data_IF_405722087016
#
_entry.id   IF_405722087016
#
_cell.length_a   1.000
_cell.length_b   1.000
_cell.length_c   1.000
_cell.angle_alpha   90.00
_cell.angle_beta   90.00
_cell.angle_gamma   90.00
#
_symmetry.space_group_name_H-M   'P 1'
#
loop_
_entity.id
_entity.type
_entity.pdbx_description
1 polymer ?
#
# COMPACT_ATOMS: atom_id res chain seq x y z
N UNK A 1 -10.89 14.37 -24.41
CA UNK A 1 -12.54 14.75 -25.23
C UNK A 1 -13.39 14.16 -24.73
N UNK A 2 -13.35 12.26 -24.09
CA UNK A 2 -14.54 12.29 -23.10
C UNK A 2 -14.76 12.60 -21.39
N UNK A 3 -13.62 12.94 -20.74
CA UNK A 3 -14.14 13.78 -19.77
C UNK A 3 -14.93 15.57 -19.84
N UNK A 4 -14.20 16.01 -21.10
CA UNK A 4 -15.48 17.36 -21.06
C UNK A 4 -16.95 17.34 -21.38
N UNK A 5 -17.37 15.83 -22.17
CA UNK A 5 -18.46 15.49 -22.76
C UNK A 5 -19.35 15.00 -21.40
N UNK A 6 -18.70 13.82 -20.48
CA UNK A 6 -19.26 13.79 -19.48
C UNK A 6 -19.28 14.88 -18.18
N UNK A 7 -18.50 15.80 -18.07
CA UNK A 7 -19.05 16.59 -17.32
C UNK A 7 -20.16 17.48 -17.40
N UNK A 8 -19.91 17.62 -18.93
CA UNK A 8 -21.69 18.60 -19.68
C UNK A 8 -22.53 17.82 -19.37
N UNK A 9 -22.52 16.56 -19.29
CA UNK A 9 -24.01 15.42 -19.53
C UNK A 9 -24.37 15.51 -17.82
N UNK A 10 -23.40 16.01 -16.51
CA UNK A 10 -23.53 15.85 -15.45
C UNK A 10 -24.02 17.39 -14.92
N UNK A 11 -23.71 17.90 -15.23
CA UNK A 11 -23.98 19.16 -15.06
C UNK A 11 -25.43 19.81 -15.94
N UNK A 12 -25.28 19.55 -16.79
CA UNK A 12 -26.71 19.50 -17.55
C UNK A 12 -27.93 18.48 -17.04
N UNK A 13 -27.95 17.58 -16.02
CA UNK A 13 -28.28 16.84 -15.68
C UNK A 13 -28.73 17.02 -14.11
N UNK A 14 -27.73 17.65 -13.96
CA UNK A 14 -27.75 18.07 -12.22
C UNK A 14 -28.25 19.52 -12.28
N UNK A 15 -28.27 20.42 -12.82
CA UNK A 15 -29.10 21.47 -13.04
C UNK A 15 -30.90 21.72 -12.55
N UNK A 16 -31.66 20.85 -13.51
CA UNK A 16 -33.21 20.37 -13.60
C UNK A 16 -33.38 19.69 -11.73
N UNK A 17 -32.15 18.96 -10.91
CA UNK A 17 -32.64 18.75 -10.07
C UNK A 17 -32.37 19.18 -8.62
N UNK A 18 -31.32 20.03 -9.00
CA UNK A 18 -31.22 21.13 -7.67
C UNK A 18 -31.96 22.30 -8.18
N UNK A 19 -32.62 22.70 -9.22
CA UNK A 19 -33.94 23.57 -9.25
C UNK A 19 -34.92 23.50 -9.33
N UNK A 20 -35.55 21.90 -9.42
CA UNK A 20 -36.45 21.19 -8.40
C UNK A 20 -36.64 21.27 -6.72
N UNK A 21 -35.04 21.15 -6.54
CA UNK A 21 -35.19 20.86 -4.64
C UNK A 21 -35.08 22.70 -4.64
N UNK A 22 -35.11 23.31 -4.66
CA UNK A 22 -34.42 25.12 -4.55
C UNK A 22 -36.04 25.58 -4.81
N UNK A 23 -36.90 25.27 -5.51
CA UNK A 23 -38.58 25.24 -6.02
C UNK A 23 -39.12 24.92 -4.78
N UNK A 24 -39.01 23.83 -4.34
CA UNK A 24 -39.24 22.67 -3.28
C UNK A 24 -39.26 23.19 -2.04
N UNK A 25 -38.11 24.27 -1.74
CA UNK A 25 -37.87 24.78 -0.56
C UNK A 25 -38.05 25.83 -0.50
N UNK A 26 -38.47 26.54 -1.79
CA UNK A 26 -39.17 28.12 -1.71
C UNK A 26 -40.60 27.53 -1.56
N UNK A 27 -41.28 26.78 -2.18
CA UNK A 27 -42.61 26.59 -2.07
C UNK A 27 -42.83 26.09 -0.69
N UNK A 28 -42.26 25.22 -0.34
CA UNK A 28 -42.55 24.15 0.89
C UNK A 28 -42.63 26.02 2.02
N UNK A 29 -40.84 26.56 2.16
CA UNK A 29 -41.67 27.94 2.73
C UNK A 29 -42.92 28.62 2.61
N UNK A 30 -43.40 28.47 1.79
CA UNK A 30 -44.63 29.88 1.65
C UNK A 30 -46.06 28.61 2.39
N UNK A 31 -45.97 27.78 2.77
CA UNK A 31 -46.97 27.26 3.78
C UNK A 31 -46.22 27.32 5.41
N UNK A 32 -45.51 27.24 5.64
CA UNK A 32 -45.00 27.17 7.22
C UNK A 32 -45.02 29.08 7.29
N UNK A 33 -46.21 28.80 8.46
CA UNK A 33 -46.07 29.89 9.01
C UNK A 33 -44.75 30.29 9.73
N UNK A 34 -44.92 32.11 9.76
CA UNK A 34 -43.69 32.47 10.11
C UNK A 34 -43.18 32.63 11.29
N UNK A 35 -44.04 31.70 12.30
CA UNK A 35 -43.51 31.14 14.04
C UNK A 35 -42.63 30.26 13.85
N UNK A 36 -42.73 29.99 15.06
CA UNK A 36 -41.63 28.74 15.75
C UNK A 36 -41.52 27.08 14.43
N UNK A 37 -42.47 27.32 14.01
CA UNK A 37 -42.69 25.86 13.01
C UNK A 37 -42.10 26.05 11.81
N UNK A 38 -41.56 27.57 11.34
CA UNK A 38 -41.04 27.70 10.62
C UNK A 38 -39.39 27.46 10.71
N UNK A 39 -38.97 27.45 11.70
CA UNK A 39 -37.55 27.03 12.64
C UNK A 39 -37.32 25.79 12.47
N UNK A 40 -38.33 25.11 12.97
CA UNK A 40 -38.06 23.66 12.80
C UNK A 40 -38.22 22.72 11.46
N UNK A 41 -39.27 23.48 10.55
CA UNK A 41 -39.07 22.57 9.20
C UNK A 41 -37.67 22.92 8.20
N UNK A 42 -36.87 24.23 8.35
CA UNK A 42 -35.94 24.58 7.42
C UNK A 42 -34.70 23.72 8.71
N UNK A 43 -34.94 23.31 9.46
CA UNK A 43 -33.91 22.84 10.50
C UNK A 43 -34.06 21.45 10.06
N UNK A 44 -34.95 20.60 9.75
CA UNK A 44 -35.00 19.51 9.33
C UNK A 44 -34.36 19.28 7.87
N UNK A 45 -34.72 19.92 7.40
CA UNK A 45 -34.30 20.44 5.55
C UNK A 45 -32.55 20.56 5.51
N UNK A 46 -32.09 21.44 6.41
CA UNK A 46 -30.70 21.40 6.79
C UNK A 46 -30.60 20.13 7.61
N UNK A 47 -30.84 19.84 8.18
CA UNK A 47 -29.80 18.38 8.52
C UNK A 47 -30.20 17.66 7.07
N UNK A 48 -31.69 16.95 7.06
CA UNK A 48 -31.06 16.06 5.74
C UNK A 48 -30.22 16.34 4.55
N UNK A 49 -29.94 17.76 4.28
CA UNK A 49 -28.69 18.54 3.58
C UNK A 49 -27.12 18.12 3.98
N UNK A 50 -27.35 18.23 5.43
CA UNK A 50 -26.07 18.07 5.89
C UNK A 50 -25.37 16.77 6.10
N UNK A 51 -26.74 15.33 6.46
CA UNK A 51 -26.35 14.21 5.81
C UNK A 51 -25.69 14.21 4.54
N UNK A 52 -26.65 14.54 3.47
CA UNK A 52 -26.56 14.11 2.21
C UNK A 52 -25.24 14.63 1.87
N UNK A 53 -24.56 15.94 2.69
CA UNK A 53 -22.56 16.20 2.25
C UNK A 53 -21.82 15.72 3.30
N UNK A 54 -22.37 14.89 4.51
CA UNK A 54 -21.22 14.50 5.55
C UNK A 54 -20.10 13.65 4.74
N UNK A 55 -20.38 12.74 3.99
CA UNK A 55 -19.64 12.03 2.92
C UNK A 55 -18.27 12.63 2.29
N UNK A 56 -19.11 13.87 1.80
CA UNK A 56 -18.22 14.58 1.09
C UNK A 56 -17.67 15.57 1.89
N UNK A 57 -17.03 15.99 3.25
CA UNK A 57 -16.65 16.30 3.98
C UNK A 57 -15.51 15.74 4.27
N UNK A 58 -16.08 14.40 4.83
CA UNK A 58 -15.30 13.30 5.82
C UNK A 58 -14.42 13.44 4.60
N UNK A 59 -14.33 13.22 3.35
CA UNK A 59 -13.15 13.15 2.18
C UNK A 59 -12.49 14.09 2.56
N UNK A 60 -13.09 15.65 2.45
CA UNK A 60 -11.73 16.65 2.53
C UNK A 60 -11.13 16.93 3.79
N UNK A 61 -11.73 16.22 4.95
CA UNK A 61 -11.36 16.09 6.06
C UNK A 61 -10.08 15.31 6.14
N UNK A 62 -10.66 14.07 5.78
CA UNK A 62 -9.53 13.29 5.70
C UNK A 62 -8.13 13.65 4.87
N UNK A 63 -8.61 13.86 3.37
CA UNK A 63 -7.68 14.55 2.30
C UNK A 63 -6.79 15.36 3.56
N UNK A 64 -7.17 16.36 3.76
CA UNK A 64 -6.31 17.29 4.67
C UNK A 64 -5.13 17.01 5.64
N UNK A 65 -6.03 15.83 6.57
CA UNK A 65 -5.58 14.74 7.91
C UNK A 65 -4.05 14.34 7.23
N UNK A 66 -4.36 13.70 5.95
CA UNK A 66 -3.23 12.71 5.45
C UNK A 66 -2.33 14.24 4.65
N UNK A 67 -2.41 15.15 4.50
CA UNK A 67 -1.59 15.73 3.66
C UNK A 67 -0.54 16.72 4.63
N UNK A 68 -1.73 16.74 5.97
CA UNK A 68 -0.89 17.77 7.31
C UNK A 68 0.41 16.66 8.09
N UNK A 69 -0.48 15.67 7.84
CA UNK A 69 0.36 14.58 8.39
C UNK A 69 1.98 14.05 7.83
N UNK A 70 1.36 14.51 6.55
CA UNK A 70 2.39 13.68 5.81
C UNK A 70 2.48 12.14 5.49
N UNK A 71 1.51 11.85 5.79
CA UNK A 71 1.47 9.92 5.92
C UNK A 71 2.10 9.25 4.21
N UNK A 72 1.53 10.16 3.14
CA UNK A 72 2.51 9.64 1.71
C UNK A 72 2.41 11.09 0.84
N UNK A 73 2.75 11.28 -0.19
CA UNK A 73 3.33 11.83 -1.30
C UNK A 73 2.92 11.28 -2.87
N UNK A 74 2.72 12.22 -3.77
CA UNK A 74 2.86 11.94 -5.14
C UNK A 74 4.45 11.28 -5.36
N UNK A 75 4.16 10.25 -5.71
CA UNK A 75 5.26 8.75 -6.43
C UNK A 75 5.60 8.01 -4.99
N UNK A 76 4.91 8.57 -4.12
CA UNK A 76 5.30 6.98 -3.20
C UNK A 76 4.60 6.12 -3.59
N UNK A 77 4.71 4.27 -3.27
CA UNK A 77 4.33 3.26 -3.33
C UNK A 77 3.89 3.00 -1.75
N UNK A 78 2.68 2.79 -2.03
CA UNK A 78 1.65 2.86 -1.27
C UNK A 78 1.17 1.77 -1.02
N UNK A 79 0.40 0.51 0.20
CA UNK A 79 -0.70 0.12 0.18
C UNK A 79 -1.95 0.78 1.16
N UNK A 80 -3.31 0.91 0.98
CA UNK A 80 -3.84 1.40 1.79
C UNK A 80 -4.88 0.09 1.93
N UNK A 81 -5.32 0.38 3.48
CA UNK A 81 -6.23 -0.55 4.46
C UNK A 81 -7.67 0.29 4.67
N UNK A 82 -8.66 -0.35 4.27
CA UNK A 82 -8.67 -1.93 4.20
C UNK A 82 -9.06 -1.94 2.88
N UNK A 83 -8.98 -1.72 2.12
CA UNK A 83 -9.02 -1.92 0.20
C UNK A 83 -8.62 -2.76 -0.19
N UNK A 84 -6.88 -2.95 0.31
CA UNK A 84 -5.77 -3.44 0.34
C UNK A 84 -5.21 -3.59 -1.47
N UNK A 85 -5.70 -2.38 -1.70
CA UNK A 85 -5.19 -1.23 -3.15
C UNK A 85 -3.90 -1.11 -2.78
N UNK A 86 -2.88 -1.55 -3.64
CA UNK A 86 -1.01 -0.76 -3.13
C UNK A 86 -1.27 -0.32 -5.00
N UNK A 87 0.17 0.25 -4.75
CA UNK A 87 0.40 1.33 -5.99
C UNK A 87 1.41 2.50 -5.91
N UNK A 88 1.65 3.07 -6.93
CA UNK A 88 2.29 4.45 -6.82
C UNK A 88 0.93 5.47 -6.60
N UNK A 89 1.36 6.51 -6.07
CA UNK A 89 0.48 7.77 -5.76
C UNK A 89 0.86 8.54 -6.94
N UNK A 90 -0.70 8.69 -7.97
CA UNK A 90 -0.15 8.97 -9.44
C UNK A 90 -0.96 10.70 -9.32
N UNK A 91 -1.71 11.19 -8.22
CA UNK A 91 -2.49 12.03 -7.87
C UNK A 91 -2.80 11.86 -6.58
N UNK A 92 -3.03 13.57 -5.32
CA UNK A 92 -3.25 13.55 -4.41
C UNK A 92 -4.06 14.80 -4.16
N UNK A 93 -5.16 14.45 -3.74
CA UNK A 93 -6.94 15.95 -4.50
C UNK A 93 -7.22 15.48 -2.90
N UNK A 94 -8.27 17.03 -2.41
CA UNK A 94 -9.22 17.07 -1.10
C UNK A 94 -10.10 16.30 -1.02
N UNK A 95 -10.51 15.34 -2.02
CA UNK A 95 -11.56 14.35 -1.89
C UNK A 95 -10.88 12.96 -1.93
N UNK A 96 -9.72 13.00 -2.90
CA UNK A 96 -9.14 11.29 -3.43
C UNK A 96 -7.87 11.39 -3.88
N UNK A 97 -7.26 10.05 -3.83
CA UNK A 97 -5.91 9.60 -3.53
C UNK A 97 -6.04 8.77 -5.10
N UNK A 98 -5.33 9.01 -5.80
CA UNK A 98 -5.63 7.92 -6.87
C UNK A 98 -3.86 7.09 -6.69
N UNK A 99 -4.16 6.12 -6.99
CA UNK A 99 -3.24 4.80 -7.17
C UNK A 99 -2.83 4.47 -8.67
N UNK A 100 -1.44 4.58 -9.23
CA UNK A 100 -1.49 3.35 -10.43
C UNK A 100 -0.57 2.25 -9.95
N UNK A 101 -1.84 0.96 -10.19
CA UNK A 101 -1.09 -0.35 -9.48
C UNK A 101 -0.09 -0.73 -10.51
N UNK A 102 0.78 -2.05 -10.08
CA UNK A 102 2.01 -2.36 -11.05
C UNK A 102 1.36 -3.12 -12.45
N UNK A 103 0.43 -3.19 -12.31
CA UNK A 103 -0.29 -4.04 -13.67
C UNK A 103 -1.26 -2.98 -14.67
N UNK A 104 -0.73 -1.67 -14.18
CA UNK A 104 -0.61 -0.30 -14.45
C UNK A 104 -2.57 0.18 -14.56
N UNK A 105 -3.25 -0.40 -13.61
CA UNK A 105 -4.48 0.07 -13.43
C UNK A 105 -4.57 0.99 -12.21
N UNK A 106 -5.51 1.63 -12.63
CA UNK A 106 -5.74 3.32 -11.62
C UNK A 106 -6.80 3.14 -10.86
N UNK A 107 -6.35 3.25 -9.65
CA UNK A 107 -7.57 3.36 -8.69
C UNK A 107 -8.06 4.46 -7.71
N UNK A 108 -9.43 5.01 -7.83
CA UNK A 108 -9.95 6.27 -7.07
C UNK A 108 -10.55 5.27 -6.01
N UNK A 109 -9.59 5.89 -4.80
CA UNK A 109 -9.75 5.89 -3.83
C UNK A 109 -10.04 7.12 -2.52
N UNK A 110 -11.27 7.33 -2.55
CA UNK A 110 -12.05 8.06 -1.62
C UNK A 110 -11.16 8.51 -0.17
N UNK A 111 -10.61 9.87 -0.06
CA UNK A 111 -9.92 10.01 1.33
C UNK A 111 -10.21 9.33 2.46
N UNK A 112 -11.83 9.81 2.94
CA UNK A 112 -12.56 9.50 4.47
C UNK A 112 -12.07 7.52 4.24
N UNK A 113 -11.88 6.62 3.45
CA UNK A 113 -11.80 5.34 3.03
C UNK A 113 -10.06 4.94 3.27
N UNK A 114 -9.38 5.78 3.61
CA UNK A 114 -8.11 5.76 3.85
C UNK A 114 -7.88 5.08 5.29
N UNK A 115 -8.13 4.23 6.32
CA UNK A 115 -7.99 4.07 7.49
C UNK A 115 -7.08 4.34 7.58
N UNK A 116 -5.66 3.27 6.93
CA UNK A 116 -3.91 2.42 6.84
C UNK A 116 -3.86 3.01 5.68
N UNK A 117 -2.38 3.75 6.10
CA UNK A 117 -1.70 3.64 4.81
C UNK A 117 -0.18 3.05 5.13
N UNK A 118 0.00 2.04 4.55
CA UNK A 118 1.50 1.40 5.02
C UNK A 118 2.45 1.64 3.63
N UNK A 119 3.14 2.74 3.76
CA UNK A 119 4.49 3.21 2.59
C UNK A 119 5.63 2.52 2.35
N UNK A 120 6.09 2.19 1.65
CA UNK A 120 7.34 1.95 1.37
C UNK A 120 8.36 2.56 0.80
N UNK A 121 9.37 3.52 1.54
CA UNK A 121 9.95 4.50 1.61
C UNK A 121 10.84 4.08 -0.04
N UNK A 122 11.04 2.94 0.24
CA UNK A 122 13.13 2.81 -0.68
C UNK A 122 12.14 2.07 -1.92
N UNK A 123 10.49 1.99 -2.08
CA UNK A 123 10.41 1.52 -3.63
C UNK A 123 10.69 0.23 -3.54
N UNK A 124 10.93 -0.54 -3.09
CA UNK A 124 10.98 -2.24 -2.74
C UNK A 124 11.28 -2.71 -1.46
N UNK A 125 10.88 -4.15 -1.50
CA UNK A 125 10.94 -4.67 -0.11
C UNK A 125 12.44 -6.08 -0.26
N UNK A 126 12.93 -5.41 0.65
CA UNK A 126 14.61 -6.17 1.14
C UNK A 126 13.84 -7.52 1.31
N UNK A 127 14.94 -8.36 1.17
CA UNK A 127 15.01 -10.10 1.86
C UNK A 127 15.97 -10.16 2.03
N UNK A 128 16.00 -11.04 3.67
CA UNK A 128 17.09 -11.67 3.95
C UNK A 128 17.39 -13.14 4.10
N UNK A 129 18.23 -13.91 3.38
CA UNK A 129 18.36 -15.14 3.24
C UNK A 129 19.55 -15.79 4.12
N UNK A 130 18.94 -16.94 4.71
CA UNK A 130 19.64 -17.41 5.70
C UNK A 130 19.87 -18.86 5.66
N UNK A 131 21.29 -19.49 5.08
CA UNK A 131 21.53 -20.68 5.10
C UNK A 131 22.17 -21.75 6.19
N UNK A 132 22.13 -22.47 7.04
CA UNK A 132 22.47 -22.86 7.89
C UNK A 132 23.07 -24.19 6.66
N UNK A 133 24.29 -24.42 7.01
CA UNK A 133 24.91 -25.34 6.42
C UNK A 133 26.20 -25.88 6.77
N UNK A 134 26.39 -26.86 6.53
CA UNK A 134 28.12 -27.98 6.86
C UNK A 134 28.94 -27.31 5.58
N UNK A 135 28.46 -27.16 3.68
CA UNK A 135 29.27 -26.95 3.02
C UNK A 135 28.94 -25.26 2.52
N UNK A 136 29.67 -24.39 2.97
CA UNK A 136 28.94 -23.19 2.65
C UNK A 136 29.58 -22.72 1.04
N UNK A 137 30.10 -23.43 0.25
CA UNK A 137 30.54 -23.15 -0.74
C UNK A 137 29.31 -23.68 -1.88
N UNK A 138 28.89 -24.61 -1.19
CA UNK A 138 27.31 -24.80 -2.28
C UNK A 138 26.23 -24.18 -2.35
N UNK A 139 26.00 -23.56 -0.41
CA UNK A 139 25.32 -22.86 -0.45
C UNK A 139 25.57 -21.02 -1.20
N UNK A 140 26.88 -20.99 -0.94
CA UNK A 140 26.74 -19.74 -1.97
C UNK A 140 26.39 -19.85 -3.34
N UNK A 141 26.83 -20.95 -4.04
CA UNK A 141 26.59 -21.24 -5.12
C UNK A 141 25.02 -21.72 -5.74
N UNK A 142 24.35 -21.88 -4.14
CA UNK A 142 23.25 -22.04 -4.71
C UNK A 142 22.27 -20.68 -4.98
N UNK A 143 22.73 -19.60 -3.66
CA UNK A 143 22.06 -18.11 -4.04
C UNK A 143 22.83 -17.68 -5.23
N UNK A 144 23.72 -17.42 -5.34
CA UNK A 144 24.09 -17.07 -7.27
C UNK A 144 23.56 -17.94 -8.01
N UNK A 145 23.61 -19.03 -8.25
CA UNK A 145 22.93 -19.77 -9.04
C UNK A 145 21.10 -19.67 -9.33
N UNK A 146 20.70 -19.67 -8.71
CA UNK A 146 19.16 -18.78 -8.32
C UNK A 146 19.30 -17.54 -9.23
N UNK A 147 20.04 -16.60 -8.97
CA UNK A 147 19.90 -15.14 -9.08
C UNK A 147 20.38 -14.94 -10.58
N UNK A 148 21.40 -15.91 -11.20
CA UNK A 148 21.47 -15.90 -12.27
C UNK A 148 20.34 -16.53 -13.31
N UNK A 149 19.58 -17.73 -13.09
CA UNK A 149 18.58 -17.79 -13.63
C UNK A 149 17.16 -17.42 -13.13
N UNK A 150 17.14 -15.92 -11.99
CA UNK A 150 15.91 -15.15 -12.09
C UNK A 150 14.84 -15.29 -12.79
N UNK A 151 14.15 -15.37 -12.91
CA UNK A 151 12.82 -14.47 -14.23
C UNK A 151 13.56 -13.30 -14.33
N UNK A 152 13.43 -12.76 -15.98
CA UNK A 152 14.16 -11.54 -16.16
C UNK A 152 12.92 -10.80 -17.16
N UNK A 153 11.36 -11.32 -16.80
CA UNK A 153 10.29 -10.52 -17.47
C UNK A 153 9.78 -9.40 -16.16
N UNK A 154 8.54 -8.99 -16.89
CA UNK A 154 8.01 -8.23 -15.90
C UNK A 154 7.82 -8.52 -14.60
N UNK A 155 7.43 -9.79 -14.07
CA UNK A 155 7.87 -10.52 -12.61
C UNK A 155 9.25 -10.89 -12.60
N UNK A 156 10.39 -9.94 -12.19
CA UNK A 156 11.56 -9.69 -11.56
C UNK A 156 12.25 -9.25 -10.41
N UNK A 157 12.82 -10.01 -9.67
CA UNK A 157 13.58 -9.45 -8.53
C UNK A 157 14.25 -8.25 -8.98
N UNK A 158 13.92 -6.88 -8.03
CA UNK A 158 15.23 -5.48 -8.84
C UNK A 158 16.34 -5.17 -8.39
N UNK A 159 16.64 -6.71 -7.58
CA UNK A 159 17.98 -6.83 -7.20
C UNK A 159 18.48 -8.70 -7.30
N UNK A 160 18.58 -9.11 -7.58
CA UNK A 160 18.55 -10.65 -7.68
C UNK A 160 19.39 -11.18 -6.40
N UNK A 161 18.77 -12.46 -6.69
CA UNK A 161 19.86 -12.79 -5.11
C UNK A 161 21.09 -12.98 -4.92
N UNK A 162 21.84 -12.60 -4.10
CA UNK A 162 23.24 -12.48 -4.20
C UNK A 162 24.08 -12.45 -2.47
N UNK A 163 25.20 -13.23 -2.14
CA UNK A 163 25.40 -13.61 -0.91
C UNK A 163 26.05 -12.58 -0.56
N UNK A 164 25.64 -11.90 0.80
CA UNK A 164 26.28 -11.08 1.79
C UNK A 164 27.31 -10.95 2.24
N UNK A 165 27.38 -12.34 3.42
CA UNK A 165 28.11 -12.75 4.39
C UNK A 165 28.22 -14.11 4.68
N UNK A 166 29.55 -14.60 4.80
CA UNK A 166 29.82 -15.84 5.03
C UNK A 166 30.24 -15.96 6.73
N UNK A 167 29.78 -16.59 7.49
CA UNK A 167 30.10 -16.70 8.83
C UNK A 167 30.34 -18.10 9.16
N UNK A 168 31.47 -18.61 10.19
CA UNK A 168 31.12 -19.85 11.05
C UNK A 168 30.80 -19.30 12.20
N UNK A 169 30.25 -20.77 12.84
CA UNK A 169 29.07 -20.65 13.72
C UNK A 169 29.67 -21.61 14.64
N UNK A 170 30.03 -22.71 14.25
CA UNK A 170 30.82 -23.68 15.30
C UNK A 170 31.46 -24.54 14.28
N UNK A 171 32.22 -25.73 14.57
CA UNK A 171 32.71 -27.00 13.92
C UNK A 171 31.15 -27.32 12.96
N UNK A 172 32.19 -27.64 11.19
CA UNK A 172 31.01 -27.77 10.33
C UNK A 172 29.47 -27.49 10.40
N UNK A 173 29.96 -26.26 10.82
CA UNK A 173 28.35 -24.91 11.31
C UNK A 173 28.67 -23.92 10.36
N UNK A 174 28.44 -23.40 9.40
CA UNK A 174 28.54 -22.03 8.42
C UNK A 174 26.95 -21.62 8.90
N UNK A 175 26.76 -20.11 8.69
CA UNK A 175 25.95 -19.58 8.21
C UNK A 175 26.25 -18.50 6.98
N UNK A 176 25.43 -18.58 5.53
CA UNK A 176 26.03 -18.18 4.80
C UNK A 176 24.64 -17.36 4.54
N UNK A 177 24.37 -16.35 4.77
CA UNK A 177 23.61 -14.84 4.28
C UNK A 177 23.15 -14.68 2.65
N UNK A 178 22.22 -14.29 2.48
CA UNK A 178 22.24 -13.34 0.83
C UNK A 178 20.94 -12.41 1.02
N UNK A 179 20.46 -11.88 0.03
CA UNK A 179 19.97 -10.74 0.44
C UNK A 179 19.61 -10.63 -1.42
N UNK A 180 18.14 -10.24 -1.13
CA UNK A 180 17.09 -9.53 -2.79
C UNK A 180 16.34 -8.90 -2.51
N UNK A 181 16.05 -8.16 -3.62
CA UNK A 181 15.18 -6.95 -3.26
C UNK A 181 13.75 -7.36 -4.42
N UNK A 182 12.63 -7.08 -4.43
CA UNK A 182 11.42 -7.51 -4.66
C UNK A 182 10.59 -5.92 -5.14
N UNK A 183 10.03 -6.15 -6.49
CA UNK A 183 8.93 -4.96 -6.20
C UNK A 183 8.53 -5.33 -4.95
N UNK A 184 7.27 -4.23 -4.29
CA UNK A 184 6.26 -4.52 -3.66
C UNK A 184 4.87 -4.92 -4.47
N UNK A 185 4.12 -5.81 -3.85
CA UNK A 185 3.23 -7.28 -4.45
C UNK A 185 3.89 -8.21 -5.57
N UNK A 186 5.02 -8.47 -5.54
CA UNK A 186 6.09 -9.41 -5.92
C UNK A 186 6.50 -9.92 -5.08
N UNK A 187 6.09 -10.03 -3.24
CA UNK A 187 6.58 -10.55 -2.44
C UNK A 187 6.93 -12.38 -2.39
N UNK A 188 5.70 -12.72 -3.57
CA UNK A 188 6.05 -14.69 -3.71
C UNK A 188 7.25 -14.57 -4.62
N UNK A 189 7.75 -13.74 -5.01
CA UNK A 189 9.45 -14.28 -5.71
C UNK A 189 10.42 -14.45 -4.64
N UNK A 190 10.24 -13.78 -3.58
CA UNK A 190 11.16 -13.98 -2.18
C UNK A 190 10.67 -15.26 -1.87
N UNK A 191 9.17 -15.48 -1.13
CA UNK A 191 8.59 -16.05 -0.35
C UNK A 191 8.15 -17.68 -0.54
N UNK A 192 8.36 -17.53 -2.02
CA UNK A 192 8.21 -19.34 -2.27
C UNK A 192 9.14 -19.41 -4.08
N UNK A 193 8.70 -18.65 -4.65
CA UNK A 193 9.81 -19.18 -5.79
C UNK A 193 11.31 -19.02 -5.46
N UNK A 194 12.31 -18.19 -4.69
CA UNK A 194 13.35 -18.50 -4.16
C UNK A 194 13.92 -19.62 -2.98
N UNK A 195 12.82 -19.56 -2.27
CA UNK A 195 12.85 -20.76 -1.00
C UNK A 195 12.69 -21.88 -1.94
N UNK A 196 11.91 -22.32 -2.82
CA UNK A 196 11.78 -23.31 -3.41
C UNK A 196 13.11 -24.03 -4.13
N UNK A 197 13.51 -22.58 -4.86
CA UNK A 197 14.26 -22.77 -6.18
C UNK A 197 16.02 -23.21 -5.31
N UNK A 198 16.16 -22.90 -4.00
CA UNK A 198 17.51 -23.16 -2.79
C UNK A 198 17.12 -24.69 -2.44
N UNK A 199 16.10 -24.84 -2.04
CA UNK A 199 15.75 -26.52 -1.82
C UNK A 199 15.97 -27.09 -2.86
N UNK A 200 15.41 -26.78 -3.82
CA UNK A 200 16.18 -27.81 -5.03
C UNK A 200 17.10 -28.00 -5.95
N UNK A 201 18.18 -27.05 -5.08
CA UNK A 201 19.51 -26.91 -5.52
C UNK A 201 20.48 -27.50 -4.63
N UNK A 202 19.93 -27.36 -3.36
CA UNK A 202 21.05 -27.83 -1.65
C UNK A 202 20.65 -29.11 -1.75
N UNK A 203 21.67 -29.83 -1.63
CA UNK A 203 21.57 -31.34 -0.70
C UNK A 203 21.28 -31.24 0.22
N UNK A 204 20.03 -32.05 0.85
CA UNK A 204 19.67 -31.92 2.01
C UNK A 204 20.63 -32.44 2.60
N UNK A 205 21.58 -32.89 3.02
CA UNK A 205 22.49 -33.79 3.85
C UNK A 205 23.23 -32.62 4.18
N UNK A 206 23.57 -31.38 3.27
CA UNK A 206 24.46 -30.38 3.88
C UNK A 206 23.65 -29.29 4.61
N UNK A 207 22.08 -29.04 4.74
CA UNK A 207 21.23 -28.47 4.82
C UNK A 207 21.12 -28.98 7.04
N UNK A 208 21.25 -28.21 7.42
CA UNK A 208 20.97 -28.41 8.82
C UNK A 208 19.96 -27.54 9.00
N UNK A 209 19.08 -26.87 8.33
CA UNK A 209 17.80 -26.06 8.41
C UNK A 209 17.22 -25.72 6.92
N UNK A 210 15.79 -25.95 6.70
CA UNK A 210 15.28 -25.35 5.56
C UNK A 210 15.88 -23.98 5.60
N UNK A 211 16.07 -23.44 4.17
CA UNK A 211 16.49 -21.70 4.33
C UNK A 211 15.53 -21.47 4.43
N UNK A 212 16.08 -19.96 5.34
CA UNK A 212 14.67 -19.36 6.12
C UNK A 212 14.72 -17.71 5.04
N UNK A 213 13.79 -17.33 4.31
CA UNK A 213 13.94 -15.91 3.86
C UNK A 213 12.50 -15.31 4.58
N UNK A 214 13.32 -13.70 5.30
CA UNK A 214 12.54 -12.73 5.82
C UNK A 214 12.97 -11.78 5.45
N UNK A 215 12.04 -10.30 5.88
CA UNK A 215 12.19 -8.98 5.48
C UNK A 215 12.24 -8.40 7.07
N UNK A 216 13.11 -7.91 7.17
CA UNK A 216 13.72 -7.26 8.26
C UNK A 216 14.13 -5.76 7.82
N UNK A 217 14.48 -5.02 8.73
CA UNK A 217 15.06 -3.22 8.58
C UNK A 217 15.95 -3.50 9.97
N UNK A 218 17.27 -3.65 9.50
CA UNK A 218 18.59 -3.82 10.38
C UNK A 218 18.21 -2.43 11.31
N UNK A 219 18.10 -1.36 10.70
CA UNK A 219 17.93 -0.11 11.47
C UNK A 219 17.01 0.35 12.90
N UNK A 220 15.58 -0.60 12.31
CA UNK A 220 14.48 -0.78 13.26
C UNK A 220 15.27 -1.70 14.52
N UNK A 221 15.81 -2.99 13.54
CA UNK A 221 15.79 -4.20 14.87
C UNK A 221 16.55 -3.99 15.78
N UNK A 222 17.86 -3.13 15.41
CA UNK A 222 18.52 -2.10 16.13
C UNK A 222 18.50 -1.45 17.25
N UNK A 223 17.33 -0.29 16.18
CA UNK A 223 16.72 -0.02 17.87
C UNK A 223 15.76 -0.69 18.86
N UNK A 224 15.42 -1.64 18.09
CA UNK A 224 14.41 -2.30 19.10
C UNK A 224 15.07 -2.59 20.52
N UNK A 225 15.83 -3.82 19.33
CA UNK A 225 16.85 -4.29 20.58
C UNK A 225 17.77 -3.46 21.54
N UNK A 226 18.19 -2.19 21.22
CA UNK A 226 18.75 -1.15 22.01
C UNK A 226 17.59 -0.83 23.57
N UNK A 227 16.32 -0.99 22.79
CA UNK A 227 15.49 -0.41 23.77
C UNK A 227 15.07 -1.89 25.14
N UNK A 228 15.02 -2.99 24.26
CA UNK A 228 14.46 -4.36 25.16
C UNK A 228 15.69 -4.95 25.34
N UNK A 229 17.17 -4.75 25.47
CA UNK A 229 18.04 -5.50 25.74
C UNK A 229 19.01 -4.39 26.85
N UNK A 230 19.00 -3.40 26.87
CA UNK A 230 19.19 -2.32 28.11
C UNK A 230 18.13 -1.77 28.96
N UNK A 231 17.37 -2.95 29.48
CA UNK A 231 16.39 -2.86 31.21
C UNK A 231 17.03 -4.13 31.61
#
# INVERSE_FOLDING_TARGET
>A
MRARETAIVLIGTAIPYATAIVVLVVVASLFVPRNAAALGGSAIVGLLIGFAAQRFLMDIVAGALIAFERWYGVGDFVMLEPAKIAGIVEQFSFRTTVLRALNGDRAFVPNSQIITAIRSPAGYRRYSIEILTSDPEEAQRAIEGVGRRAPTGEARFLRAPHVTEVRELGEDTWLVRGRADVAPTMEWLAENFLVNALKGRLRSEVLLTDPIVYTLDEGTLSRYERRVLVR
#
